data_IF_719009064333
#
_entry.id   IF_719009064333
#
_cell.length_a   1.000
_cell.length_b   1.000
_cell.length_c   1.000
_cell.angle_alpha   90.00
_cell.angle_beta   90.00
_cell.angle_gamma   90.00
#
_symmetry.space_group_name_H-M   'P 1'
#
loop_
_entity.id
_entity.type
_entity.pdbx_description
1 polymer ?
#
# COMPACT_ATOMS: atom_id res chain seq x y z
N UNK A 1 17.92 -24.92 -12.23
CA UNK A 1 19.31 -24.10 -12.31
C UNK A 1 18.94 -22.94 -12.79
N UNK A 2 19.26 -21.72 -12.36
CA UNK A 2 19.15 -20.57 -12.25
C UNK A 2 19.26 -20.04 -13.93
N UNK A 3 18.33 -19.04 -14.33
CA UNK A 3 18.03 -18.42 -15.38
C UNK A 3 19.44 -17.76 -16.22
N UNK A 4 19.95 -17.66 -17.55
CA UNK A 4 21.37 -16.43 -17.86
C UNK A 4 20.78 -15.29 -16.98
N UNK A 5 19.08 -15.24 -17.63
CA UNK A 5 18.72 -13.28 -16.87
C UNK A 5 19.11 -13.20 -15.33
N UNK A 6 18.43 -14.57 -14.11
CA UNK A 6 18.93 -14.26 -13.13
C UNK A 6 20.13 -14.20 -12.67
N UNK A 7 21.54 -14.91 -13.31
CA UNK A 7 22.54 -15.17 -13.11
C UNK A 7 23.29 -13.49 -13.27
N UNK A 8 23.12 -13.03 -14.62
CA UNK A 8 23.20 -11.56 -14.96
C UNK A 8 22.66 -10.25 -13.65
N UNK A 9 21.13 -10.30 -13.37
CA UNK A 9 20.69 -10.01 -12.52
C UNK A 9 21.39 -9.72 -11.16
N UNK A 10 22.30 -10.98 -10.66
CA UNK A 10 23.14 -10.80 -9.04
C UNK A 10 24.41 -10.14 -9.72
N UNK A 11 24.54 -9.43 -10.85
CA UNK A 11 25.98 -8.60 -10.94
C UNK A 11 25.46 -7.56 -11.43
N UNK A 12 24.22 -7.31 -11.56
CA UNK A 12 23.64 -5.72 -12.00
C UNK A 12 23.18 -4.96 -10.51
N UNK A 13 24.05 -3.54 -10.63
CA UNK A 13 23.95 -2.39 -8.85
C UNK A 13 22.60 -2.01 -9.42
N UNK A 14 21.49 -2.22 -8.47
CA UNK A 14 20.54 -0.44 -8.65
C UNK A 14 20.46 0.37 -7.62
N UNK A 15 20.67 1.06 -7.49
CA UNK A 15 20.28 2.62 -6.27
C UNK A 15 18.98 2.92 -6.44
N UNK A 16 18.34 2.77 -4.92
CA UNK A 16 17.36 3.44 -4.65
C UNK A 16 17.29 4.36 -4.00
N UNK A 17 16.91 5.52 -4.55
CA UNK A 17 16.96 6.89 -3.68
C UNK A 17 15.71 7.17 -3.11
N UNK A 18 16.01 7.19 -1.50
CA UNK A 18 14.73 7.49 -1.10
C UNK A 18 14.97 9.02 -0.80
N UNK A 19 13.68 9.95 -1.21
CA UNK A 19 13.37 11.37 -0.82
C UNK A 19 11.98 11.04 0.26
N UNK A 20 11.93 11.33 1.89
CA UNK A 20 11.33 11.38 2.46
C UNK A 20 10.99 12.56 3.01
N UNK A 21 11.54 13.95 2.53
CA UNK A 21 11.47 14.77 2.62
C UNK A 21 10.16 15.72 1.89
N UNK A 22 9.35 15.25 1.11
CA UNK A 22 8.17 15.64 0.71
C UNK A 22 7.52 16.11 2.15
N UNK A 23 5.91 16.84 2.24
CA UNK A 23 5.58 16.79 3.42
C UNK A 23 5.05 15.52 4.01
N UNK A 24 5.50 15.07 4.80
CA UNK A 24 6.08 13.46 4.91
C UNK A 24 5.72 13.34 6.66
N UNK A 25 4.90 12.20 7.05
CA UNK A 25 5.03 11.74 8.73
C UNK A 25 6.47 10.90 8.76
N UNK A 26 6.59 10.18 7.68
CA UNK A 26 8.20 9.12 7.88
C UNK A 26 7.10 7.44 8.21
N UNK A 27 5.85 7.62 8.11
CA UNK A 27 5.15 6.82 8.56
C UNK A 27 5.48 5.56 7.69
N UNK A 28 5.49 5.66 6.48
CA UNK A 28 5.47 4.88 4.92
C UNK A 28 7.05 4.09 5.14
N UNK A 29 7.98 4.95 5.30
CA UNK A 29 9.39 4.38 5.96
C UNK A 29 9.07 3.90 7.08
N UNK A 30 8.68 3.51 7.93
CA UNK A 30 8.56 3.12 9.59
C UNK A 30 7.56 1.73 8.79
N UNK A 31 6.68 2.07 8.18
CA UNK A 31 5.91 0.51 7.36
C UNK A 31 6.50 -0.59 6.73
N UNK A 32 7.73 0.33 6.24
CA UNK A 32 8.69 -1.14 5.33
C UNK A 32 9.11 -1.57 5.97
N UNK A 33 9.65 -1.15 7.36
CA UNK A 33 10.63 -2.07 8.31
C UNK A 33 9.93 -3.04 9.19
N UNK A 34 8.76 -3.29 8.91
CA UNK A 34 7.88 -4.18 9.34
C UNK A 34 7.22 -5.23 8.16
N UNK A 35 8.09 -5.23 7.12
CA UNK A 35 7.61 -6.37 6.39
C UNK A 35 8.51 -7.26 6.43
N UNK A 36 7.49 -8.52 5.62
CA UNK A 36 8.22 -9.93 6.23
C UNK A 36 8.30 -10.73 4.67
N UNK A 37 7.29 -9.69 3.72
CA UNK A 37 7.42 -10.84 2.38
C UNK A 37 7.52 -9.82 1.26
N UNK A 38 9.21 -9.98 0.80
CA UNK A 38 9.95 -10.00 1.39
C UNK A 38 10.15 -9.00 2.36
N UNK A 39 10.92 -9.21 3.77
CA UNK A 39 11.65 -7.91 4.78
C UNK A 39 12.33 -7.13 3.44
N UNK A 40 12.66 -5.57 4.34
CA UNK A 40 13.61 -5.20 3.43
C UNK A 40 15.09 -5.17 3.69
N UNK A 41 15.50 -5.95 4.65
CA UNK A 41 16.34 -6.83 4.88
C UNK A 41 16.82 -7.70 3.68
N UNK A 42 16.30 -8.88 3.50
CA UNK A 42 16.23 -9.81 2.58
C UNK A 42 16.15 -9.03 1.05
N UNK A 43 15.77 -7.69 1.33
CA UNK A 43 16.20 -7.27 -0.30
C UNK A 43 17.17 -6.41 -0.60
N UNK A 44 18.11 -5.92 0.72
CA UNK A 44 18.79 -5.46 0.75
C UNK A 44 20.44 -6.06 0.53
N UNK A 45 19.97 -7.24 1.25
CA UNK A 45 21.07 -8.38 1.34
C UNK A 45 20.98 -9.59 0.30
N UNK A 46 20.41 -9.29 -1.03
CA UNK A 46 19.85 -9.90 -1.77
C UNK A 46 19.56 -11.35 -2.15
N UNK A 47 18.78 -11.55 -0.58
CA UNK A 47 18.53 -13.30 0.05
C UNK A 47 17.96 -13.67 -1.01
N UNK A 48 16.75 -12.98 -2.20
CA UNK A 48 15.95 -13.69 -2.77
C UNK A 48 16.98 -13.92 -4.11
N UNK A 49 16.62 -15.42 -4.74
CA UNK A 49 17.36 -15.52 -5.45
C UNK A 49 16.83 -14.69 -7.07
N UNK A 50 17.67 -14.51 -8.18
CA UNK A 50 17.72 -13.50 -8.98
C UNK A 50 17.58 -11.91 -8.79
N UNK A 51 17.56 -11.68 -7.31
CA UNK A 51 17.74 -10.39 -7.13
C UNK A 51 18.90 -9.51 -7.58
N UNK A 52 19.16 -8.47 -8.40
CA UNK A 52 19.77 -7.17 -8.91
C UNK A 52 20.37 -6.90 -7.32
N UNK A 53 21.96 -6.60 -7.38
CA UNK A 53 22.44 -5.47 -5.81
C UNK A 53 21.53 -4.57 -5.68
N UNK A 54 21.27 -4.15 -4.68
CA UNK A 54 20.52 -2.59 -4.44
C UNK A 54 21.62 -2.08 -3.30
N UNK A 55 21.89 -0.98 -3.50
CA UNK A 55 22.44 0.20 -2.79
C UNK A 55 20.93 1.04 -2.27
N UNK A 56 20.13 0.91 -1.18
CA UNK A 56 19.60 1.61 -0.77
C UNK A 56 19.86 3.12 -0.10
N UNK A 57 19.85 3.88 -0.43
CA UNK A 57 20.37 5.70 0.08
C UNK A 57 18.69 6.07 0.61
N UNK A 58 18.91 5.58 2.25
CA UNK A 58 17.61 6.22 2.02
C UNK A 58 17.47 6.64 3.99
N UNK A 59 17.63 8.29 4.12
CA UNK A 59 17.31 8.74 5.44
C UNK A 59 16.88 8.02 6.53
N UNK A 60 16.29 7.44 6.77
CA UNK A 60 15.00 6.50 8.10
C UNK A 60 16.75 5.60 8.79
N UNK A 61 17.53 4.71 7.59
CA UNK A 61 18.74 3.51 7.59
C UNK A 61 19.79 4.05 6.97
N UNK A 62 20.29 4.77 6.58
CA UNK A 62 21.39 4.99 5.85
C UNK A 62 22.28 5.29 7.00
N UNK A 63 23.40 4.57 6.21
CA UNK A 63 24.63 4.86 7.46
C UNK A 63 25.36 5.97 7.27
N UNK A 64 25.42 6.65 6.18
CA UNK A 64 26.32 7.85 5.67
C UNK A 64 24.85 9.04 6.52
N UNK A 65 25.67 9.78 7.53
CA UNK A 65 24.99 11.25 7.49
C UNK A 65 25.47 12.50 7.41
N UNK A 66 27.12 12.74 7.38
CA UNK A 66 27.95 13.77 7.20
C UNK A 66 27.35 14.76 6.34
N UNK A 67 28.09 16.09 6.94
CA UNK A 67 27.72 17.07 6.32
C UNK A 67 27.87 17.22 4.69
N UNK A 68 27.44 18.04 3.89
CA UNK A 68 27.25 17.98 2.34
C UNK A 68 28.82 18.55 1.76
N UNK A 69 29.58 17.64 1.23
CA UNK A 69 31.00 17.33 0.82
C UNK A 69 32.16 17.14 1.75
N UNK A 70 31.14 16.22 2.78
CA UNK A 70 32.49 15.77 3.71
C UNK A 70 32.20 14.01 3.35
N UNK A 71 33.00 12.97 4.10
CA UNK A 71 33.33 12.22 3.57
C UNK A 71 32.06 10.87 4.02
N UNK A 72 31.27 11.51 4.68
CA UNK A 72 29.68 10.50 4.80
C UNK A 72 28.51 10.86 4.24
N UNK A 73 28.92 12.01 3.18
CA UNK A 73 28.11 12.99 2.52
C UNK A 73 27.14 12.15 1.76
N UNK A 74 25.80 11.54 2.50
CA UNK A 74 24.64 10.98 2.16
C UNK A 74 23.82 11.82 0.64
N UNK A 75 24.01 13.28 0.50
CA UNK A 75 23.25 13.94 -0.35
C UNK A 75 24.57 13.58 -1.77
N UNK A 76 25.41 12.96 -1.34
CA UNK A 76 26.41 12.67 -2.95
C UNK A 76 26.17 11.47 -3.76
N UNK A 77 25.36 10.91 -2.98
CA UNK A 77 24.00 9.88 -4.55
C UNK A 77 23.36 10.45 -5.04
N UNK A 78 22.61 11.54 -4.65
CA UNK A 78 21.90 12.42 -5.18
C UNK A 78 22.56 13.23 -6.15
N UNK A 79 23.21 14.19 -5.97
CA UNK A 79 24.54 14.74 -6.48
C UNK A 79 24.66 14.19 -7.74
N UNK A 80 25.19 12.90 -7.42
CA UNK A 80 25.57 11.47 -8.26
C UNK A 80 24.43 11.69 -9.61
N UNK A 81 22.98 11.20 -9.22
CA UNK A 81 22.07 11.17 -10.38
C UNK A 81 21.82 12.22 -10.63
N UNK A 82 22.10 13.70 -10.30
CA UNK A 82 21.54 14.69 -10.98
C UNK A 82 22.57 15.05 -12.26
N UNK A 83 24.14 14.66 -11.95
CA UNK A 83 25.11 15.00 -12.42
C UNK A 83 24.60 14.12 -13.77
N UNK A 84 24.17 12.92 -14.24
CA UNK A 84 24.07 11.92 -14.75
C UNK A 84 24.78 10.67 -14.25
N UNK A 85 25.58 10.47 -13.15
CA UNK A 85 26.78 9.84 -13.18
C UNK A 85 26.33 8.40 -12.29
N UNK A 86 24.94 8.70 -12.41
CA UNK A 86 24.28 7.02 -11.18
C UNK A 86 23.50 6.64 -12.07
N UNK A 87 23.39 5.09 -12.94
CA UNK A 87 22.43 4.54 -13.49
C UNK A 87 22.94 2.83 -13.28
N UNK A 88 21.70 2.61 -13.47
CA UNK A 88 20.07 2.96 -12.74
C UNK A 88 19.81 2.75 -11.75
N UNK A 89 18.87 3.89 -11.86
CA UNK A 89 18.36 4.23 -9.92
C UNK A 89 16.70 4.37 -10.28
N UNK A 90 16.49 3.69 -9.12
CA UNK A 90 14.82 4.02 -8.65
C UNK A 90 14.75 5.09 -7.93
N UNK A 91 13.97 6.35 -8.23
CA UNK A 91 13.26 7.56 -7.58
C UNK A 91 12.19 6.84 -6.35
N UNK A 92 12.52 6.93 -5.00
CA UNK A 92 11.60 6.51 -4.38
C UNK A 92 10.84 8.30 -3.79
N UNK A 93 9.83 8.43 -3.76
CA UNK A 93 8.90 9.61 -3.22
C UNK A 93 8.17 9.37 -2.25
N UNK A 94 8.24 9.95 -0.91
CA UNK A 94 7.28 9.85 0.18
C UNK A 94 7.15 11.56 0.83
N UNK A 95 5.54 11.18 1.09
CA UNK A 95 5.14 12.71 1.51
C UNK A 95 4.98 13.58 -0.12
N UNK A 96 3.81 14.42 0.42
CA UNK A 96 3.46 15.14 -0.63
C UNK A 96 4.08 16.35 -0.70
N UNK A 97 4.03 16.88 -2.41
CA UNK A 97 4.94 17.50 -3.13
C UNK A 97 4.21 19.18 -2.57
N UNK A 98 4.81 20.10 -2.40
CA UNK A 98 4.28 20.93 -2.11
C UNK A 98 4.22 22.15 -3.35
N UNK A 99 3.31 23.00 -3.27
CA UNK A 99 3.14 23.78 -4.55
C UNK A 99 3.77 25.19 -4.17
N UNK A 100 5.27 24.87 -4.79
CA UNK A 100 6.46 25.84 -4.18
C UNK A 100 6.50 27.19 -4.81
N UNK A 101 5.57 27.52 -5.77
CA UNK A 101 5.27 28.52 -6.98
C UNK A 101 4.39 29.78 -6.27
N UNK A 102 3.62 29.32 -4.79
CA UNK A 102 3.01 30.00 -4.26
C UNK A 102 3.46 30.50 -2.84
N UNK A 103 4.47 30.49 -2.32
CA UNK A 103 5.17 31.11 -1.37
C UNK A 103 5.58 32.39 -1.97
N UNK A 104 5.35 33.42 -0.75
CA UNK A 104 6.35 34.56 -0.79
C UNK A 104 7.85 34.57 -0.60
N UNK A 105 8.32 33.69 0.47
CA UNK A 105 9.72 33.35 1.17
C UNK A 105 9.96 32.11 1.63
N UNK A 106 10.93 31.81 1.59
CA UNK A 106 11.31 30.21 2.16
C UNK A 106 10.69 28.78 1.52
N UNK A 107 10.94 28.13 1.69
CA UNK A 107 10.30 26.96 0.85
C UNK A 107 9.52 26.38 1.92
N UNK A 108 8.58 25.13 1.60
CA UNK A 108 7.93 24.52 2.77
C UNK A 108 8.40 23.26 2.77
N UNK A 109 9.26 22.43 2.10
CA UNK A 109 10.12 21.63 2.24
C UNK A 109 10.99 21.61 0.99
N UNK A 110 12.23 21.04 1.43
CA UNK A 110 13.58 20.65 1.08
C UNK A 110 14.75 20.03 1.74
N UNK A 111 15.07 19.37 0.83
CA UNK A 111 15.97 18.27 0.84
C UNK A 111 17.75 18.32 0.69
N UNK A 112 18.73 18.95 1.85
CA UNK A 112 19.76 19.12 1.45
C UNK A 112 19.69 20.91 1.12
N UNK A 113 21.03 21.02 0.59
CA UNK A 113 21.80 22.42 0.68
C UNK A 113 22.35 22.28 -1.19
N UNK A 114 21.94 23.33 -1.73
CA UNK A 114 22.66 23.45 -3.14
C UNK A 114 24.29 23.76 -2.84
N UNK A 115 25.04 23.23 -3.56
CA UNK A 115 26.61 23.48 -2.83
C UNK A 115 27.67 24.68 -3.55
N UNK A 116 26.19 25.21 -4.42
CA UNK A 116 27.07 26.23 -4.98
C UNK A 116 26.05 27.89 -4.14
N UNK A 117 25.20 27.64 -3.81
CA UNK A 117 24.53 29.19 -3.19
C UNK A 117 23.95 28.24 -1.30
N UNK A 118 24.62 26.95 -1.04
CA UNK A 118 24.32 27.06 0.91
C UNK A 118 22.82 26.59 0.62
N UNK A 119 21.88 27.51 -0.34
CA UNK A 119 20.63 27.70 0.04
C UNK A 119 19.62 25.62 0.00
N UNK A 120 18.60 26.09 0.55
CA UNK A 120 17.86 24.65 0.51
C UNK A 120 17.16 24.32 -0.77
N UNK A 121 17.44 23.00 -1.39
CA UNK A 121 17.10 22.49 -2.52
C UNK A 121 15.19 22.10 -2.40
N UNK A 122 14.49 22.57 -2.74
CA UNK A 122 13.44 22.00 -2.98
C UNK A 122 13.04 20.76 -3.11
N UNK A 123 12.03 20.12 -2.47
CA UNK A 123 11.83 18.44 -2.94
C UNK A 123 11.09 18.57 -4.59
N UNK A 124 10.05 19.55 -4.77
CA UNK A 124 9.97 20.00 -6.20
C UNK A 124 11.23 20.32 -7.35
N UNK A 125 12.06 21.16 -6.69
CA UNK A 125 13.57 21.07 -7.20
C UNK A 125 14.36 19.74 -7.64
N UNK A 126 14.13 18.44 -6.63
CA UNK A 126 14.71 17.24 -6.61
C UNK A 126 14.26 16.50 -7.44
N UNK A 127 12.86 16.55 -7.64
CA UNK A 127 12.08 15.67 -8.60
C UNK A 127 12.21 16.66 -10.25
N UNK A 128 12.02 17.48 -10.31
CA UNK A 128 12.72 18.29 -11.38
C UNK A 128 13.88 17.56 -12.13
N UNK A 129 14.71 17.61 -11.50
CA UNK A 129 16.06 17.29 -11.50
C UNK A 129 16.28 15.85 -11.57
N UNK A 130 15.92 15.32 -10.73
CA UNK A 130 15.75 13.49 -11.29
C UNK A 130 15.09 12.70 -11.52
N UNK A 131 13.61 12.85 -11.45
CA UNK A 131 12.86 11.73 -12.11
C UNK A 131 12.74 11.75 -13.82
N UNK A 132 13.83 13.05 -14.66
CA UNK A 132 13.88 13.12 -15.82
C UNK A 132 15.21 11.60 -16.23
N UNK A 133 15.48 11.28 -15.22
CA UNK A 133 16.96 10.53 -15.18
C UNK A 133 16.77 8.95 -14.32
N UNK A 134 15.74 9.47 -13.38
CA UNK A 134 15.21 7.85 -13.15
C UNK A 134 14.94 6.55 -13.71
N UNK A 135 15.31 5.59 -13.87
CA UNK A 135 14.66 4.22 -14.33
C UNK A 135 13.59 4.04 -14.32
N UNK A 136 12.64 4.28 -13.13
CA UNK A 136 11.79 4.18 -12.47
C UNK A 136 11.59 5.14 -11.21
N UNK A 137 10.08 5.74 -11.10
CA UNK A 137 9.75 6.66 -10.00
C UNK A 137 8.58 6.11 -8.79
N UNK A 138 8.41 5.52 -7.76
CA UNK A 138 7.98 5.23 -6.97
C UNK A 138 7.23 6.58 -5.94
N UNK A 139 5.97 6.51 -5.92
CA UNK A 139 5.55 7.55 -5.17
C UNK A 139 5.01 6.68 -4.35
N UNK A 140 5.65 6.45 -2.70
CA UNK A 140 4.98 5.62 -2.00
C UNK A 140 4.20 6.45 -0.49
N UNK A 141 3.03 5.70 0.11
CA UNK A 141 1.93 6.67 1.03
C UNK A 141 1.02 7.65 -0.06
N UNK A 142 -0.22 7.59 0.54
CA UNK A 142 -1.35 8.26 -0.09
C UNK A 142 -0.68 9.84 -0.23
N UNK A 143 -0.31 10.49 0.62
CA UNK A 143 0.74 11.83 0.24
C UNK A 143 1.36 12.09 -0.63
N UNK A 144 2.40 10.71 -0.79
CA UNK A 144 2.74 10.90 -2.38
C UNK A 144 2.16 10.43 -3.52
N UNK A 145 0.99 9.84 -3.16
CA UNK A 145 0.49 9.16 -4.75
C UNK A 145 -0.24 10.37 -4.79
N UNK A 146 -1.43 10.81 -3.97
CA UNK A 146 -2.45 11.57 -4.34
C UNK A 146 -2.73 13.22 -3.08
N UNK A 147 -1.65 13.39 -3.13
CA UNK A 147 -1.50 14.73 -2.23
C UNK A 147 -1.98 14.13 -0.62
N UNK A 148 -2.96 13.10 -0.02
CA UNK A 148 -3.38 12.90 0.93
C UNK A 148 -3.64 13.80 1.97
N UNK A 149 -3.36 13.62 3.37
CA UNK A 149 -4.26 14.39 4.55
C UNK A 149 -3.14 16.00 4.09
N UNK A 150 -2.21 15.89 3.53
CA UNK A 150 -1.40 17.07 3.20
C UNK A 150 -2.14 18.30 2.71
N UNK A 151 -2.73 17.31 1.77
CA UNK A 151 -3.35 18.18 0.46
C UNK A 151 -4.99 18.40 0.82
N UNK A 152 -5.86 18.48 1.57
CA UNK A 152 -6.51 18.41 2.27
C UNK A 152 -7.39 19.88 1.66
N UNK A 153 -9.13 20.02 2.08
CA UNK A 153 -9.42 21.27 1.98
C UNK A 153 -8.51 22.24 2.95
N UNK A 154 -8.20 23.19 2.62
CA UNK A 154 -7.83 24.14 3.84
C UNK A 154 -6.17 24.26 3.78
N UNK A 155 -5.89 23.76 3.46
CA UNK A 155 -4.21 23.63 3.66
C UNK A 155 -3.46 24.60 2.75
N UNK A 156 -2.55 25.38 3.21
CA UNK A 156 -1.62 26.57 3.03
C UNK A 156 -0.79 26.24 1.84
N UNK A 157 -0.14 25.11 1.60
CA UNK A 157 0.94 24.40 0.95
C UNK A 157 0.24 24.70 -0.23
N UNK A 158 -0.43 24.17 -0.84
CA UNK A 158 -1.23 23.97 -2.25
C UNK A 158 -0.70 22.23 -2.50
N UNK A 159 -0.55 21.18 -1.73
CA UNK A 159 0.39 20.15 -2.08
C UNK A 159 -0.49 19.58 -2.75
N UNK A 160 -0.13 18.08 -3.27
CA UNK A 160 -0.53 17.45 -4.31
C UNK A 160 0.16 16.05 -4.58
N UNK A 161 -0.19 15.18 -5.45
CA UNK A 161 0.60 14.07 -5.56
C UNK A 161 2.08 13.91 -6.64
N UNK A 162 2.83 12.97 -6.61
CA UNK A 162 3.60 12.81 -7.73
C UNK A 162 2.68 12.86 -9.02
N UNK A 163 1.71 12.08 -9.43
CA UNK A 163 0.96 12.13 -10.80
C UNK A 163 0.49 13.64 -10.86
N UNK A 164 0.11 14.23 -9.91
CA UNK A 164 0.02 15.54 -10.25
C UNK A 164 0.85 16.73 -10.85
N UNK A 165 2.00 16.63 -10.02
CA UNK A 165 3.40 17.33 -10.38
C UNK A 165 3.73 17.13 -11.53
N UNK A 166 4.12 15.93 -11.94
CA UNK A 166 4.47 15.21 -13.20
C UNK A 166 3.80 14.93 -14.58
N UNK A 167 2.32 14.92 -14.12
CA UNK A 167 1.43 14.23 -15.15
C UNK A 167 1.19 13.02 -15.21
N UNK A 168 0.11 12.94 -15.24
CA UNK A 168 -0.48 11.54 -14.77
C UNK A 168 -0.48 10.40 -15.98
N UNK A 169 -0.22 10.93 -17.80
CA UNK A 169 0.61 10.11 -18.49
C UNK A 169 2.14 10.21 -18.40
N UNK A 170 2.38 10.76 -17.47
CA UNK A 170 4.31 10.82 -17.16
C UNK A 170 4.46 9.24 -17.55
N UNK A 171 5.98 9.07 -17.91
CA UNK A 171 6.69 7.75 -17.65
C UNK A 171 8.25 8.08 -17.67
N UNK A 172 8.73 7.05 -17.08
CA UNK A 172 10.19 6.92 -17.36
C UNK A 172 11.13 7.18 -18.42
N UNK A 173 12.20 7.19 -18.56
CA UNK A 173 13.11 6.65 -19.78
C UNK A 173 13.25 5.86 -19.98
N UNK A 174 12.56 4.75 -19.50
CA UNK A 174 12.76 3.43 -19.48
C UNK A 174 10.96 3.21 -19.99
N UNK A 175 10.18 3.69 -19.95
CA UNK A 175 8.65 3.62 -20.69
C UNK A 175 8.17 3.40 -19.13
N UNK A 176 8.48 3.26 -17.90
CA UNK A 176 7.65 2.66 -17.12
C UNK A 176 6.73 3.92 -16.61
N UNK A 177 5.37 3.97 -16.20
CA UNK A 177 4.71 4.98 -15.87
C UNK A 177 5.26 5.04 -14.09
N UNK A 178 4.24 6.37 -13.89
CA UNK A 178 4.48 6.31 -12.17
C UNK A 178 4.07 5.27 -11.58
N UNK A 179 4.70 4.80 -10.40
CA UNK A 179 4.10 3.40 -9.50
C UNK A 179 4.06 3.96 -8.27
N UNK A 180 2.24 4.25 -8.51
CA UNK A 180 1.70 4.33 -7.22
C UNK A 180 1.29 3.28 -5.95
N UNK A 181 2.08 3.27 -4.81
CA UNK A 181 1.80 2.83 -3.99
C UNK A 181 1.03 3.26 -2.50
N UNK A 182 -0.31 3.64 -2.84
CA UNK A 182 -0.57 4.21 -1.52
C UNK A 182 -0.98 3.34 -0.28
N UNK A 183 -1.69 4.42 0.50
CA UNK A 183 -1.88 3.66 2.56
C UNK A 183 -1.35 4.82 2.80
N UNK A 184 -2.12 5.00 4.51
CA UNK A 184 -1.77 5.94 5.38
C UNK A 184 -1.34 5.51 6.80
N UNK A 185 -0.19 4.41 6.96
CA UNK A 185 0.70 4.85 5.80
C UNK A 185 0.45 3.02 4.98
N UNK A 186 0.82 3.45 4.15
CA UNK A 186 1.47 2.00 2.99
C UNK A 186 1.11 0.77 4.11
N UNK A 187 0.74 -0.30 4.10
CA UNK A 187 0.75 -1.64 3.97
C UNK A 187 2.14 -2.07 3.71
N UNK A 188 3.02 -2.85 4.98
CA UNK A 188 4.28 -3.32 4.92
C UNK A 188 4.89 -4.08 3.39
N UNK A 189 3.88 -4.96 3.59
CA UNK A 189 4.13 -6.25 2.51
C UNK A 189 3.91 -5.42 1.22
N UNK A 190 2.74 -4.57 1.03
CA UNK A 190 2.46 -3.80 -0.42
C UNK A 190 3.88 -3.13 -1.22
N UNK A 191 4.38 -2.33 -0.01
CA UNK A 191 5.45 -1.76 -0.61
C UNK A 191 6.77 -2.88 -0.92
N UNK A 192 7.00 -3.42 -0.15
CA UNK A 192 8.01 -4.50 -0.69
C UNK A 192 7.79 -5.36 -1.66
N UNK A 193 6.63 -6.29 -1.92
CA UNK A 193 6.17 -6.48 -2.42
C UNK A 193 6.12 -6.04 -4.21
N UNK A 194 6.01 -4.84 -3.98
CA UNK A 194 6.23 -3.72 -5.26
C UNK A 194 7.36 -3.61 -5.88
N UNK A 195 8.45 -3.23 -5.20
CA UNK A 195 9.84 -2.86 -4.98
C UNK A 195 10.41 -4.43 -5.40
N UNK A 196 9.96 -5.43 -5.05
CA UNK A 196 10.51 -6.80 -5.24
C UNK A 196 10.28 -6.72 -7.03
N UNK A 197 8.96 -6.53 -6.88
CA UNK A 197 8.50 -6.65 -8.49
C UNK A 197 9.18 -5.89 -9.50
N UNK A 198 9.50 -4.78 -9.46
CA UNK A 198 10.95 -3.35 -9.81
C UNK A 198 11.87 -4.37 -10.04
N UNK A 199 12.47 -4.80 -8.94
CA UNK A 199 13.98 -5.06 -9.36
C UNK A 199 13.73 -6.56 -10.49
N UNK A 200 12.55 -7.12 -10.31
CA UNK A 200 12.65 -8.72 -11.09
C UNK A 200 12.48 -7.80 -12.71
N UNK A 201 11.83 -6.72 -12.72
CA UNK A 201 11.33 -6.50 -14.16
C UNK A 201 12.66 -5.19 -14.40
N UNK A 202 13.18 -4.73 -13.69
CA UNK A 202 14.68 -3.91 -14.12
C UNK A 202 15.74 -5.17 -14.74
N UNK A 203 15.32 -6.33 -14.20
CA UNK A 203 16.19 -7.26 -14.65
C UNK A 203 15.94 -8.22 -15.76
N UNK A 204 14.76 -7.69 -16.36
CA UNK A 204 14.17 -8.87 -17.17
C UNK A 204 13.40 -9.75 -17.30
N UNK A 205 13.41 -9.92 -15.44
CA UNK A 205 12.32 -11.29 -15.47
C UNK A 205 11.16 -11.16 -14.87
N UNK A 206 10.89 -10.08 -14.85
CA UNK A 206 9.29 -9.82 -14.81
C UNK A 206 8.82 -8.74 -16.38
N UNK A 207 7.30 -8.98 -16.65
CA UNK A 207 7.36 -7.95 -17.40
C UNK A 207 6.69 -6.22 -17.23
N UNK A 208 6.16 -5.52 -18.13
CA UNK A 208 6.24 -4.52 -17.45
C UNK A 208 5.09 -4.34 -16.51
N UNK A 209 5.38 -3.84 -15.22
CA UNK A 209 4.20 -3.83 -14.03
C UNK A 209 2.59 -3.15 -14.59
N UNK A 210 1.78 -4.44 -14.14
CA UNK A 210 0.54 -3.91 -14.78
C UNK A 210 -0.28 -2.52 -13.34
N UNK A 211 -0.56 -2.07 -13.84
CA UNK A 211 -1.24 -0.94 -13.04
C UNK A 211 -2.55 -0.59 -13.49
N UNK A 212 -3.37 -0.19 -12.56
CA UNK A 212 -4.93 0.18 -12.60
C UNK A 212 -4.46 2.32 -13.21
N UNK A 213 -5.97 2.37 -13.82
CA UNK A 213 -6.02 4.09 -14.12
C UNK A 213 -5.57 5.02 -12.68
N UNK A 214 -5.82 4.19 -11.76
CA UNK A 214 -4.81 5.30 -10.60
C UNK A 214 -3.46 5.24 -10.28
N UNK A 215 -2.91 4.73 -11.32
CA UNK A 215 -1.15 4.34 -11.05
C UNK A 215 -0.92 3.27 -10.38
N UNK A 216 -1.50 1.98 -9.61
CA UNK A 216 -1.92 1.37 -8.88
C UNK A 216 -1.25 -0.62 -9.19
N UNK A 217 -0.81 -0.93 -8.74
CA UNK A 217 -0.90 -2.32 -8.97
C UNK A 217 -1.92 -2.93 -8.62
N UNK A 218 -2.10 -3.84 -9.91
CA UNK A 218 -3.40 -4.25 -9.67
C UNK A 218 -3.64 -5.80 -8.95
N UNK A 219 -2.42 -6.06 -8.50
CA UNK A 219 -2.64 -7.30 -7.88
C UNK A 219 -2.93 -7.13 -6.49
N UNK A 220 -2.64 -5.52 -5.71
CA UNK A 220 -2.74 -5.25 -4.41
C UNK A 220 -4.02 -4.26 -4.48
N UNK A 221 -4.66 -3.58 -5.23
CA UNK A 221 -5.65 -2.47 -5.31
C UNK A 221 -6.66 -2.61 -6.37
N UNK A 222 -6.40 -4.69 -6.81
CA UNK A 222 -7.93 -4.12 -7.63
C UNK A 222 -9.11 -5.11 -7.30
N UNK A 223 -8.96 -5.69 -6.15
CA UNK A 223 -10.09 -5.36 -4.92
C UNK A 223 -10.39 -4.95 -3.66
N UNK A 224 -11.72 -4.18 -3.63
CA UNK A 224 -12.29 -3.75 -2.16
C UNK A 224 -11.61 -4.29 -0.99
N UNK A 225 -11.87 -3.53 0.09
CA UNK A 225 -11.62 -3.73 1.36
C UNK A 225 -13.13 -4.68 1.74
N UNK A 226 -14.17 -4.55 1.31
CA UNK A 226 -15.47 -5.54 1.47
C UNK A 226 -15.34 -6.79 0.85
N UNK A 227 -14.55 -6.94 -0.27
CA UNK A 227 -14.51 -8.34 -0.57
C UNK A 227 -13.52 -9.03 0.07
N UNK A 228 -12.84 -8.29 0.65
CA UNK A 228 -11.89 -8.88 1.76
C UNK A 228 -12.60 -9.31 3.14
N UNK A 229 -13.21 -8.14 3.18
CA UNK A 229 -13.63 -8.47 5.11
C UNK A 229 -14.13 -9.69 5.38
N UNK A 230 -13.98 -10.14 6.55
CA UNK A 230 -14.33 -11.20 7.44
C UNK A 230 -15.87 -11.07 7.68
N UNK A 231 -16.15 -9.64 8.22
CA UNK A 231 -17.20 -9.55 8.29
C UNK A 231 -18.42 -9.02 7.26
N UNK A 232 -18.20 -9.59 6.11
CA UNK A 232 -18.81 -9.66 4.70
C UNK A 232 -20.01 -10.13 5.04
N UNK A 233 -19.93 -11.87 6.18
CA UNK A 233 -21.55 -12.43 5.89
C UNK A 233 -22.21 -11.34 6.87
N UNK A 234 -22.04 -11.13 7.93
CA UNK A 234 -23.29 -9.92 8.56
C UNK A 234 -23.41 -8.96 7.94
N UNK A 235 -22.54 -8.17 7.06
CA UNK A 235 -23.23 -7.12 5.32
C UNK A 235 -24.54 -8.65 4.96
N UNK A 236 -24.23 -9.09 4.28
CA UNK A 236 -25.04 -10.07 3.23
C UNK A 236 -26.17 -10.50 4.50
N UNK A 237 -25.79 -10.81 5.62
CA UNK A 237 -27.04 -11.28 6.39
C UNK A 237 -28.01 -9.96 6.69
N UNK A 238 -27.76 -8.47 6.56
CA UNK A 238 -28.11 -7.02 7.07
C UNK A 238 -27.93 -6.90 8.47
N UNK A 239 -27.39 -8.10 9.19
CA UNK A 239 -26.59 -7.86 10.39
C UNK A 239 -25.84 -6.58 11.11
N UNK A 240 -25.99 -5.07 11.37
CA UNK A 240 -25.27 -4.31 11.23
C UNK A 240 -25.01 -3.86 12.66
N UNK A 241 -23.81 -3.58 13.65
CA UNK A 241 -23.50 -3.10 14.37
C UNK A 241 -24.22 -1.75 14.59
N UNK A 242 -24.49 -1.33 16.16
CA UNK A 242 -25.08 0.05 16.58
C UNK A 242 -23.83 0.57 17.26
N UNK A 243 -23.09 0.17 17.76
CA UNK A 243 -21.70 0.31 18.67
C UNK A 243 -20.56 -0.11 17.94
N UNK A 244 -19.33 0.52 18.44
CA UNK A 244 -18.27 -0.06 17.65
C UNK A 244 -17.17 -1.53 18.36
N UNK A 245 -17.89 -1.83 19.55
CA UNK A 245 -17.48 -2.70 20.23
C UNK A 245 -18.11 -3.96 19.61
N UNK A 246 -18.88 -4.48 18.82
CA UNK A 246 -19.74 -4.97 18.28
C UNK A 246 -18.71 -5.69 17.05
N UNK A 247 -19.18 -7.24 16.77
CA UNK A 247 -18.28 -8.24 16.21
C UNK A 247 -18.83 -8.19 14.84
N UNK A 248 -19.70 -7.22 14.61
CA UNK A 248 -20.82 -7.48 13.35
C UNK A 248 -20.35 -6.02 12.29
N UNK A 249 -21.04 -6.06 11.19
CA UNK A 249 -20.71 -5.57 10.11
C UNK A 249 -20.60 -3.88 10.43
N UNK A 250 -19.98 -2.82 10.26
CA UNK A 250 -19.79 -1.58 10.91
C UNK A 250 -20.20 -0.85 10.03
N UNK A 251 -20.89 -1.11 8.43
CA UNK A 251 -20.88 -0.03 7.63
C UNK A 251 -21.95 1.47 8.08
N UNK A 252 -22.51 1.34 8.45
CA UNK A 252 -23.64 2.07 9.60
C UNK A 252 -23.28 2.89 10.48
N UNK A 253 -21.70 3.10 10.75
CA UNK A 253 -20.71 3.61 11.43
C UNK A 253 -19.73 4.22 10.98
N UNK A 254 -19.38 4.51 9.65
CA UNK A 254 -18.60 5.06 8.71
C UNK A 254 -18.06 3.88 8.02
N UNK A 255 -17.98 2.71 8.05
CA UNK A 255 -17.10 2.46 7.13
C UNK A 255 -17.11 2.35 5.73
N UNK A 256 -16.54 2.66 4.72
CA UNK A 256 -15.84 2.83 3.35
C UNK A 256 -15.95 1.73 3.05
N UNK A 257 -15.64 0.27 3.51
CA UNK A 257 -15.12 -0.83 2.79
C UNK A 257 -15.71 -1.10 1.84
N UNK A 258 -17.00 -1.02 1.02
CA UNK A 258 -17.38 -1.21 -0.19
C UNK A 258 -17.08 -0.52 -1.39
N UNK A 259 -16.36 0.35 -1.18
CA UNK A 259 -15.88 0.96 -2.26
C UNK A 259 -14.70 1.77 -2.26
N UNK A 260 -13.73 1.41 -1.11
CA UNK A 260 -12.75 1.31 -0.98
C UNK A 260 -11.58 0.11 -1.31
N UNK A 261 -10.80 0.52 -2.35
CA UNK A 261 -9.51 -0.06 -3.17
C UNK A 261 -8.63 -0.88 -1.66
N UNK A 262 -8.49 -1.72 -1.04
CA UNK A 262 -7.22 -2.19 -0.59
C UNK A 262 -7.74 -3.90 -0.07
N UNK A 263 -6.50 -4.50 0.11
CA UNK A 263 -6.75 -5.70 0.21
C UNK A 263 -6.14 -6.29 1.59
N UNK A 264 -6.38 -5.14 2.53
CA UNK A 264 -5.92 -5.24 4.45
C UNK A 264 -6.91 -6.59 5.06
N UNK A 265 -8.12 -5.92 5.16
CA UNK A 265 -8.93 -7.06 5.67
C UNK A 265 -8.70 -8.39 5.42
N UNK A 266 -8.22 -8.74 4.20
CA UNK A 266 -8.30 -9.91 3.24
C UNK A 266 -6.70 -10.51 3.77
N UNK A 267 -5.35 -9.34 3.77
CA UNK A 267 -4.08 -9.79 4.11
C UNK A 267 -3.77 -9.93 5.62
N UNK A 268 -4.85 -9.08 6.74
CA UNK A 268 -4.14 -8.59 7.50
C UNK A 268 -3.12 -7.59 7.62
N UNK A 269 -2.33 -6.92 9.09
CA UNK A 269 -1.78 -5.47 8.51
C UNK A 269 -0.07 -5.79 8.88
N UNK A 270 0.18 -7.49 9.64
CA UNK A 270 2.00 -7.92 9.90
C UNK A 270 1.56 -9.00 10.22
N UNK A 271 1.61 -10.22 9.53
CA UNK A 271 2.09 -11.34 9.57
C UNK A 271 0.68 -12.02 9.41
N UNK A 272 -0.75 -11.52 9.14
CA UNK A 272 -2.00 -12.18 8.75
C UNK A 272 -2.76 -11.21 10.70
N UNK A 273 -1.87 -10.22 11.38
CA UNK A 273 -2.58 -9.45 12.27
C UNK A 273 -3.17 -8.39 12.18
N UNK A 274 -4.13 -7.69 12.85
CA UNK A 274 -4.73 -6.36 12.67
C UNK A 274 -5.47 -6.40 11.42
N UNK A 275 -5.67 -5.09 10.69
CA UNK A 275 -6.50 -4.57 10.14
C UNK A 275 -6.97 -3.04 10.41
N UNK A 276 -8.38 -3.09 9.41
CA UNK A 276 -8.86 -2.18 9.78
C UNK A 276 -11.01 -2.81 10.53
N UNK A 277 -11.61 -3.07 8.70
CA UNK A 277 -12.83 -2.84 9.15
C UNK A 277 -12.96 -4.63 10.21
N UNK A 278 -12.17 -6.07 9.18
CA UNK A 278 -12.01 -7.21 10.00
C UNK A 278 -11.88 -7.03 12.08
N UNK A 279 -11.03 -5.79 12.63
CA UNK A 279 -10.66 -5.70 13.56
C UNK A 279 -11.82 -4.49 14.33
N UNK A 280 -12.65 -4.97 13.58
CA UNK A 280 -13.59 -3.06 14.75
C UNK A 280 -13.37 -1.80 14.04
N UNK A 281 -12.11 -1.42 13.48
CA UNK A 281 -11.78 0.21 13.03
C UNK A 281 -12.49 0.21 12.07
N UNK A 282 -13.53 0.90 11.56
CA UNK A 282 -13.86 1.73 10.36
C UNK A 282 -12.87 1.73 8.89
N UNK A 283 -12.96 1.34 7.74
CA UNK A 283 -12.75 1.76 6.97
C UNK A 283 -12.89 3.23 6.42
N UNK A 284 -11.40 4.47 6.63
CA UNK A 284 -11.86 5.71 6.38
C UNK A 284 -11.60 6.15 4.87
N UNK A 285 -11.35 4.53 3.62
CA UNK A 285 -10.88 5.01 2.47
C UNK A 285 -9.33 5.77 2.24
N UNK A 286 -8.04 5.85 3.01
CA UNK A 286 -6.71 5.93 3.17
C UNK A 286 -5.64 5.60 1.88
N UNK A 287 -6.49 4.65 1.11
CA UNK A 287 -5.81 4.34 -0.06
C UNK A 287 -6.54 4.91 -1.19
N UNK A 288 -7.13 5.36 -0.99
CA UNK A 288 -7.82 6.50 -2.32
C UNK A 288 -7.76 7.58 -2.91
N UNK A 289 -7.79 8.12 -3.93
CA UNK A 289 -7.12 9.27 -4.28
C UNK A 289 -8.32 10.97 -3.79
N UNK A 290 -9.51 10.24 -3.26
CA UNK A 290 -10.31 11.16 -2.69
C UNK A 290 -10.23 11.61 -1.09
N UNK A 291 -9.12 10.79 -0.33
CA UNK A 291 -8.72 11.14 0.57
C UNK A 291 -8.05 11.76 1.00
N UNK A 292 -8.10 12.78 2.33
CA UNK A 292 -9.71 12.33 3.35
C UNK A 292 -11.15 13.14 2.92
N UNK A 293 -11.06 14.10 1.77
CA UNK A 293 -12.21 14.75 2.01
C UNK A 293 -13.43 14.39 1.61
N UNK A 294 -13.60 13.52 0.60
CA UNK A 294 -14.58 12.62 0.55
C UNK A 294 -15.22 11.23 1.17
N UNK A 295 -14.14 11.51 2.38
CA UNK A 295 -14.79 10.20 3.37
C UNK A 295 -15.03 11.14 4.73
N UNK A 296 -14.91 12.68 4.63
CA UNK A 296 -15.29 13.34 6.37
C UNK A 296 -16.48 13.67 6.13
N UNK A 297 -17.40 13.62 7.39
CA UNK A 297 -17.12 13.14 8.28
C UNK A 297 -16.88 11.78 8.57
N UNK A 298 -15.90 11.21 8.75
CA UNK A 298 -15.27 9.68 8.91
C UNK A 298 -16.38 8.91 9.82
N UNK A 299 -16.99 9.63 10.89
CA UNK A 299 -17.61 8.15 11.45
C UNK A 299 -19.14 8.72 11.00
N UNK A 300 -19.52 8.86 10.17
CA UNK A 300 -21.03 9.38 9.49
C UNK A 300 -21.31 8.13 7.96
N UNK A 301 -22.16 7.58 8.77
CA UNK A 301 -22.65 5.87 7.47
C UNK A 301 -22.43 6.45 6.55
N UNK A 302 -22.27 5.94 5.43
CA UNK A 302 -21.65 6.40 4.45
C UNK A 302 -22.70 6.76 2.91
N UNK A 303 -23.19 7.96 2.06
CA UNK A 303 -24.46 7.42 2.14
C UNK A 303 -24.99 6.59 0.77
N UNK A 304 -24.15 5.76 0.21
CA UNK A 304 -24.39 4.73 -0.65
C UNK A 304 -24.70 3.13 0.15
N UNK A 305 -24.09 3.90 1.70
CA UNK A 305 -24.53 2.42 2.58
C UNK A 305 -25.59 2.39 2.85
N UNK A 306 -26.42 3.49 2.94
CA UNK A 306 -27.82 3.09 3.56
C UNK A 306 -28.72 2.62 2.66
N UNK A 307 -28.47 2.87 1.92
CA UNK A 307 -29.39 2.42 0.88
C UNK A 307 -29.29 0.45 0.69
N UNK A 308 -27.95 -0.22 0.93
CA UNK A 308 -27.71 -1.53 0.53
C UNK A 308 -27.93 -2.05 2.22
N UNK A 309 -27.52 -1.44 3.17
CA UNK A 309 -27.82 -2.09 4.86
C UNK A 309 -29.37 -2.26 4.65
N UNK A 310 -30.09 -1.09 3.80
CA UNK A 310 -31.72 -1.39 4.23
C UNK A 310 -31.78 -2.26 3.33
N UNK A 311 -31.50 -2.78 2.21
CA UNK A 311 -32.10 -3.87 0.92
C UNK A 311 -31.50 -5.39 1.94
N UNK A 312 -30.13 -5.24 2.35
CA UNK A 312 -29.84 -6.14 3.15
C UNK A 312 -30.57 -6.82 4.46
N UNK A 313 -31.56 -6.15 5.19
CA UNK A 313 -31.78 -6.30 6.17
C UNK A 313 -33.38 -6.58 5.74
N UNK A 314 -33.52 -6.55 4.53
CA UNK A 314 -35.08 -7.01 4.25
C UNK A 314 -35.39 -8.42 4.05
N UNK A 315 -33.94 -9.28 2.92
CA UNK A 315 -34.21 -10.24 2.67
C UNK A 315 -33.10 -11.31 3.28
N UNK A 316 -32.38 -10.66 4.51
CA UNK A 316 -31.48 -11.37 5.72
C UNK A 316 -31.73 -11.89 6.84
N UNK A 317 -33.25 -11.68 7.09
CA UNK A 317 -33.72 -11.98 8.46
C UNK A 317 -34.68 -13.50 7.46
N UNK A 318 -35.03 -13.41 6.36
CA UNK A 318 -35.64 -15.22 5.55
C UNK A 318 -34.18 -15.93 5.78
N UNK A 319 -33.26 -15.64 5.04
CA UNK A 319 -31.88 -16.23 4.73
C UNK A 319 -31.20 -16.42 6.20
N UNK A 320 -30.87 -16.09 7.39
CA UNK A 320 -30.75 -16.50 8.66
C UNK A 320 -31.80 -17.25 9.05
N UNK A 321 -33.37 -17.26 8.73
CA UNK A 321 -34.15 -18.29 9.47
C UNK A 321 -33.83 -19.55 8.32
N UNK A 322 -33.45 -19.86 7.10
CA UNK A 322 -33.49 -20.79 6.26
C UNK A 322 -31.80 -21.23 7.03
N UNK A 323 -30.71 -20.66 6.86
CA UNK A 323 -29.46 -20.94 7.69
C UNK A 323 -29.65 -22.17 8.50
N UNK A 324 -30.38 -21.80 9.66
CA UNK A 324 -30.62 -21.68 10.99
C UNK A 324 -31.39 -23.16 10.70
N UNK A 325 -32.23 -23.91 10.46
CA UNK A 325 -32.71 -24.79 9.97
C UNK A 325 -31.71 -25.93 9.46
N UNK A 326 -30.94 -25.50 8.50
CA UNK A 326 -30.27 -26.27 8.09
C UNK A 326 -28.71 -26.92 8.96
N UNK A 327 -28.71 -25.60 9.98
CA UNK A 327 -27.31 -25.76 10.50
C UNK A 327 -28.19 -26.69 12.08
N UNK A 328 -29.31 -26.64 12.52
CA UNK A 328 -29.97 -27.74 13.08
C UNK A 328 -30.37 -29.01 12.71
N UNK A 329 -29.64 -29.38 11.36
CA UNK A 329 -30.01 -30.59 10.99
C UNK A 329 -28.59 -31.17 10.77
N UNK A 330 -27.29 -30.46 10.61
CA UNK A 330 -26.26 -30.99 10.43
C UNK A 330 -25.46 -31.25 11.61
N UNK A 331 -25.68 -30.43 12.57
CA UNK A 331 -25.62 -30.45 14.18
C UNK A 331 -26.27 -31.51 14.49
N UNK A 332 -26.95 -32.24 14.04
CA UNK A 332 -27.12 -33.82 14.52
C UNK A 332 -26.74 -34.72 14.40
N UNK A 333 -25.84 -35.89 14.83
CA UNK A 333 -25.27 -36.52 14.54
C UNK A 333 -26.60 -38.21 13.48
N UNK A 334 -25.96 -39.39 13.13
CA UNK A 334 -26.37 -39.80 11.78
C UNK A 334 -26.75 -40.70 13.18
N UNK A 335 -28.19 -41.62 12.56
CA UNK A 335 -28.70 -42.55 14.00
C UNK A 335 -27.39 -43.65 14.44
N UNK A 336 -27.29 -43.79 13.50
CA UNK A 336 -26.21 -45.22 13.55
C UNK A 336 -25.14 -45.23 14.55
N UNK A 337 -24.83 -43.71 15.10
CA UNK A 337 -23.60 -43.69 15.97
C UNK A 337 -24.56 -43.98 17.33
N UNK A 338 -24.75 -45.37 18.07
CA UNK A 338 -25.10 -45.59 19.12
C UNK A 338 -23.84 -46.86 19.60
N UNK A 339 -24.43 -46.77 21.02
CA UNK A 339 -23.45 -48.05 22.00
C UNK A 339 -24.18 -49.22 22.23
N UNK A 340 -25.37 -49.53 20.66
CA UNK A 340 -26.48 -50.43 20.88
C UNK A 340 -25.44 -52.03 20.87
N UNK A 341 -25.99 -52.78 21.00
CA UNK A 341 -25.37 -54.60 20.88
C UNK A 341 -25.67 -54.67 19.46
N UNK A 342 -26.50 -53.99 18.29
CA UNK A 342 -26.94 -54.31 17.54
C UNK A 342 -26.01 -52.86 16.34
N UNK A 343 -25.71 -53.62 15.21
CA UNK A 343 -24.72 -52.82 14.36
C UNK A 343 -25.99 -52.33 13.52
N UNK A 344 -25.90 -51.05 13.31
CA UNK A 344 -26.58 -49.91 12.38
C UNK A 344 -26.49 -49.24 11.58
N UNK A 345 -25.04 -49.27 11.13
CA UNK A 345 -24.50 -48.69 10.24
C UNK A 345 -24.64 -48.60 8.87
N UNK A 346 -25.80 -50.18 8.14
CA UNK A 346 -25.59 -50.66 7.24
C UNK A 346 -24.36 -51.30 6.55
N UNK A 347 -23.38 -51.62 7.69
CA UNK A 347 -22.19 -52.66 7.24
C UNK A 347 -23.07 -54.23 7.85
N UNK A 348 -22.26 -55.32 6.78
CA UNK A 348 -22.41 -56.30 6.79
C UNK A 348 -21.09 -56.81 7.71
N UNK A 349 -21.10 -57.90 8.91
CA UNK A 349 -20.22 -58.57 9.11
C UNK A 349 -20.07 -59.70 8.23
N UNK A 350 -18.39 -59.47 7.44
CA UNK A 350 -18.20 -61.06 6.81
C UNK A 350 -17.18 -61.97 7.19
N UNK A 351 -17.31 -62.25 8.40
CA UNK A 351 -16.26 -63.11 9.54
C UNK A 351 -17.33 -63.40 10.41
#
# INVERSE_FOLDING_TARGET
MPTEAAVKAEDTLIHVLWINAGLSCDGDSVALTAATQPSVEEIALGALPGLPQVAVHWPLIDFECGPTGGADDFLAWFFKADRGELEPFVLVVEGSIPNEKIKNEGYWCGFGNDPATGQPMTTSEWLDRLTPKATAVVAVGTCATYGGIHAMAGNPTGAMGVPDYLGWDWKSKAGIPIVCVPGCPIHPDNLSETLTYLLYMATGQAPMIPLDDALRPTWLFGSTVHEGCDRAGYYEQGEFATEYGSPKCIVKLGCWGPVVKCNVPKRGWINGVGGCPNVGGICIGCTMPGFPDKFMPFMDEPPGGKFSSSASGLYGTVIRSLRGITERTVDKEPRWRHKGTQLTTGAHRTW
#
